data_IF_277962061449
#
_entry.id   IF_277962061449
#
_cell.length_a   1.000
_cell.length_b   1.000
_cell.length_c   1.000
_cell.angle_alpha   90.00
_cell.angle_beta   90.00
_cell.angle_gamma   90.00
#
_symmetry.space_group_name_H-M   'P 1'
#
loop_
_entity.id
_entity.type
_entity.pdbx_description
1 polymer ?
#
# COMPACT_ATOMS: atom_id res chain seq x y z
N UNK A 1 11.95 0.96 -8.28
CA UNK A 1 9.53 1.34 -8.38
C UNK A 1 9.52 1.86 -7.18
N UNK A 2 8.53 2.94 -7.54
CA UNK A 2 7.19 2.80 -6.73
C UNK A 2 6.51 2.00 -6.07
N UNK A 3 6.47 1.24 -4.79
CA UNK A 3 5.43 0.73 -4.41
C UNK A 3 4.14 1.44 -3.27
N UNK A 4 3.45 1.12 -3.54
CA UNK A 4 2.30 2.09 -2.97
C UNK A 4 1.49 0.58 -2.61
N UNK A 5 0.61 1.10 -1.27
CA UNK A 5 0.07 0.13 -0.28
C UNK A 5 -1.31 1.08 0.50
N UNK A 6 -2.58 0.51 -0.70
CA UNK A 6 -3.60 1.20 -0.70
C UNK A 6 -4.33 0.65 0.74
N UNK A 7 -4.88 1.17 1.76
CA UNK A 7 -5.67 0.94 2.90
C UNK A 7 -7.03 -0.03 1.86
N UNK A 8 -6.86 -1.82 2.43
CA UNK A 8 -7.94 -2.42 1.95
C UNK A 8 -9.34 -2.01 2.46
N UNK A 9 -10.11 -2.07 1.27
CA UNK A 9 -11.60 -1.85 1.16
C UNK A 9 -12.50 -3.27 1.25
N UNK A 10 -11.80 -4.01 1.09
CA UNK A 10 -12.96 -5.46 0.84
C UNK A 10 -12.85 -5.36 2.40
N UNK A 11 -15.10 -5.75 2.41
CA UNK A 11 -15.27 -6.53 3.73
C UNK A 11 -14.56 -6.89 4.73
N UNK A 12 -14.64 -6.49 5.45
CA UNK A 12 -13.72 -7.38 7.12
C UNK A 12 -12.45 -7.77 6.14
N UNK A 13 -12.02 -7.32 5.41
CA UNK A 13 -10.76 -7.41 5.54
C UNK A 13 -9.89 -6.47 6.08
N UNK A 14 -8.87 -6.70 7.01
CA UNK A 14 -8.08 -5.73 8.11
C UNK A 14 -6.91 -6.09 8.30
N UNK A 15 -6.28 -6.61 7.45
CA UNK A 15 -4.86 -6.93 7.09
C UNK A 15 -4.06 -6.15 6.38
N UNK A 16 -3.19 -5.70 6.27
CA UNK A 16 -2.18 -4.65 5.22
C UNK A 16 -1.16 -5.51 4.72
N UNK A 17 -1.00 -4.94 3.24
CA UNK A 17 -0.09 -6.12 2.43
C UNK A 17 1.44 -6.03 2.87
N UNK A 18 2.02 -5.04 3.84
CA UNK A 18 3.26 -4.70 4.27
C UNK A 18 3.51 -4.12 5.18
N UNK A 19 4.32 -4.60 6.35
CA UNK A 19 4.97 -4.61 7.84
C UNK A 19 6.30 -3.47 7.35
N UNK A 20 6.10 -2.13 8.88
CA UNK A 20 7.58 -1.49 8.76
C UNK A 20 8.58 -2.32 8.55
N UNK A 21 8.80 -3.54 8.91
CA UNK A 21 10.17 -4.38 8.30
C UNK A 21 9.87 -4.31 7.22
N UNK A 22 9.21 -4.77 6.18
CA UNK A 22 9.04 -5.05 5.13
C UNK A 22 9.34 -3.43 4.38
N UNK A 23 9.11 -2.53 4.92
CA UNK A 23 9.44 -0.87 4.55
C UNK A 23 11.19 -1.10 4.39
N UNK A 24 11.33 -1.34 4.95
CA UNK A 24 12.50 -1.35 5.35
C UNK A 24 13.43 -2.09 4.33
N UNK A 25 12.78 -3.45 4.20
CA UNK A 25 13.32 -4.01 3.62
C UNK A 25 13.60 -3.47 2.28
N UNK A 26 12.26 -3.06 1.39
CA UNK A 26 12.14 -2.41 0.41
C UNK A 26 13.15 -1.35 0.07
N UNK A 27 13.34 -0.51 0.76
CA UNK A 27 14.10 0.68 0.90
C UNK A 27 15.75 0.39 0.45
N UNK A 28 16.05 -0.57 1.73
CA UNK A 28 17.47 -1.12 1.00
C UNK A 28 17.58 -1.70 -0.07
N UNK A 29 16.37 -1.79 -1.10
CA UNK A 29 16.72 -2.82 -2.18
C UNK A 29 16.61 -1.64 -2.92
N UNK A 30 16.70 0.00 -3.19
CA UNK A 30 16.50 1.13 -3.76
C UNK A 30 15.09 1.41 -3.96
N UNK A 31 14.57 0.67 -3.52
CA UNK A 31 12.77 1.26 -3.68
C UNK A 31 12.61 2.17 -2.71
N UNK A 32 11.35 3.15 -3.19
CA UNK A 32 10.77 3.84 -2.49
C UNK A 32 9.20 3.16 -2.14
N UNK A 33 8.37 3.89 -1.13
CA UNK A 33 7.11 3.09 -0.49
C UNK A 33 6.15 4.39 -0.38
N UNK A 34 4.84 4.06 -0.90
CA UNK A 34 4.22 5.36 -0.29
C UNK A 34 3.23 4.13 0.20
N UNK A 35 2.36 4.86 1.53
CA UNK A 35 1.27 4.08 2.39
C UNK A 35 0.05 4.81 2.21
N UNK A 36 -0.93 4.66 1.93
CA UNK A 36 -2.43 5.14 2.16
C UNK A 36 -2.54 5.84 3.66
N UNK A 37 -2.97 6.27 4.50
CA UNK A 37 -3.29 6.73 5.34
C UNK A 37 -4.09 5.96 6.36
N UNK A 38 -4.22 5.42 7.83
CA UNK A 38 -4.60 4.43 8.16
C UNK A 38 -5.07 3.14 7.29
N UNK A 39 -3.53 2.38 6.55
CA UNK A 39 -3.52 1.57 5.94
C UNK A 39 -3.40 0.44 6.87
N UNK A 40 -2.84 0.47 7.56
CA UNK A 40 -2.16 -0.17 8.81
C UNK A 40 -2.97 -0.69 10.28
N UNK A 41 -4.31 0.48 10.15
CA UNK A 41 -4.70 0.85 11.78
C UNK A 41 -5.27 -0.88 11.97
N UNK A 42 -6.00 -1.64 10.72
CA UNK A 42 -6.38 -2.98 11.06
C UNK A 42 -5.76 -4.23 12.07
N UNK A 43 -4.45 -3.99 11.43
CA UNK A 43 -3.22 -4.55 11.70
C UNK A 43 -2.84 -3.75 13.32
N UNK A 44 -2.93 -2.83 14.01
CA UNK A 44 -2.30 -2.49 14.74
C UNK A 44 -1.36 -1.67 14.50
N UNK A 45 -1.04 -1.14 13.29
CA UNK A 45 0.31 -0.39 12.83
C UNK A 45 -0.05 0.92 12.44
N UNK A 46 0.25 1.68 13.40
CA UNK A 46 0.41 3.44 12.75
C UNK A 46 0.87 3.83 11.67
N UNK A 47 0.54 5.40 11.27
CA UNK A 47 1.09 5.96 10.33
C UNK A 47 2.49 6.33 10.53
N UNK A 48 3.06 6.43 11.93
CA UNK A 48 3.92 7.38 12.31
C UNK A 48 4.81 5.94 12.10
N UNK A 49 4.48 4.58 12.31
CA UNK A 49 5.32 3.51 12.27
C UNK A 49 6.31 3.20 10.64
N UNK A 50 5.45 3.60 10.11
CA UNK A 50 5.46 3.21 8.67
C UNK A 50 6.39 4.54 8.01
N UNK A 51 6.11 5.70 8.89
CA UNK A 51 6.95 6.74 8.38
C UNK A 51 8.57 6.75 9.01
N UNK A 52 8.72 5.91 10.59
CA UNK A 52 9.69 5.69 11.06
C UNK A 52 10.69 4.53 10.14
N UNK A 53 10.02 3.65 9.30
CA UNK A 53 10.52 2.86 8.36
C UNK A 53 10.97 3.51 7.06
N UNK A 54 10.87 4.73 6.87
CA UNK A 54 11.16 5.17 5.50
C UNK A 54 10.00 5.39 4.64
N UNK A 55 8.57 5.18 4.65
CA UNK A 55 7.50 5.07 3.99
C UNK A 55 7.16 6.49 3.95
N UNK A 56 6.22 7.15 3.14
CA UNK A 56 5.74 8.70 2.91
C UNK A 56 3.86 7.81 3.34
N UNK A 57 3.63 8.58 3.97
CA UNK A 57 2.31 8.26 4.31
C UNK A 57 1.62 9.62 2.84
N UNK A 58 0.27 8.78 2.37
CA UNK A 58 -0.09 9.80 1.55
C UNK A 58 -1.75 9.72 1.98
N UNK A 59 -2.71 10.29 1.51
CA UNK A 59 -4.02 10.92 2.34
C UNK A 59 -5.46 9.95 1.48
N UNK A 60 -5.19 9.74 0.23
CA UNK A 60 -6.24 8.97 -0.19
C UNK A 60 -5.35 8.01 -1.32
N UNK A 61 -6.41 6.90 -1.24
CA UNK A 61 -6.14 5.58 -2.39
C UNK A 61 -5.82 6.25 -3.90
N UNK A 62 -6.58 7.07 -4.28
CA UNK A 62 -6.41 7.67 -5.40
C UNK A 62 -4.76 8.39 -5.53
N UNK A 63 -4.26 9.10 -4.75
CA UNK A 63 -3.14 8.95 -4.73
C UNK A 63 -2.18 8.35 -4.86
N UNK A 64 -2.15 6.59 -4.05
CA UNK A 64 -1.50 6.19 -4.04
C UNK A 64 -1.55 5.06 -6.01
N UNK A 65 -3.00 4.87 -6.14
CA UNK A 65 -2.86 4.35 -7.32
C UNK A 65 -2.69 5.29 -8.71
N UNK A 66 -2.48 6.37 -8.12
CA UNK A 66 -2.06 7.34 -9.56
C UNK A 66 -0.52 7.22 -9.50
N UNK A 67 0.46 7.34 -8.53
CA UNK A 67 1.79 7.93 -8.49
C UNK A 67 2.31 5.78 -8.14
N UNK A 68 2.28 4.95 -8.02
CA UNK A 68 2.97 3.51 -7.75
C UNK A 68 3.00 2.91 -9.18
N UNK A 69 4.20 2.49 -8.80
CA UNK A 69 4.61 1.56 -10.61
C UNK A 69 3.85 -0.14 -10.10
N UNK A 70 4.16 -0.75 -8.49
CA UNK A 70 3.36 -1.64 -8.05
C UNK A 70 2.37 -1.34 -6.84
N UNK A 71 1.63 -2.04 -6.99
CA UNK A 71 -0.10 -1.89 -5.59
C UNK A 71 0.07 -3.04 -5.22
N UNK A 72 0.63 -3.39 -3.94
CA UNK A 72 0.63 -4.54 -2.91
C UNK A 72 -0.74 -4.18 -2.43
N UNK A 73 -1.86 -5.30 -2.31
CA UNK A 73 -2.64 -5.93 -1.30
C UNK A 73 -2.52 -7.25 -1.14
N UNK A 74 -3.73 -7.41 0.15
CA UNK A 74 -3.99 -8.77 0.67
C UNK A 74 -4.90 -9.52 -0.29
N UNK A 75 -5.57 -8.87 -0.83
CA UNK A 75 -7.14 -9.06 -1.18
C UNK A 75 -7.42 -8.08 -3.01
N UNK A 76 -7.78 -9.00 -3.91
CA UNK A 76 -7.54 -8.86 -5.13
C UNK A 76 -8.47 -7.72 -5.67
N UNK A 77 -8.08 -6.30 -6.22
CA UNK A 77 -9.11 -5.25 -6.20
C UNK A 77 -10.89 -5.43 -6.53
N UNK A 78 -11.32 -4.60 -5.89
CA UNK A 78 -13.02 -4.73 -6.35
C UNK A 78 -13.40 -3.66 -7.21
N UNK A 79 -14.30 -4.22 -7.88
CA UNK A 79 -15.27 -2.85 -8.83
C UNK A 79 -14.85 -1.33 -8.43
N UNK A 80 -15.04 -0.67 -7.00
CA UNK A 80 -14.99 0.59 -6.90
C UNK A 80 -13.53 0.93 -6.88
N UNK A 81 -12.09 -0.14 -6.98
CA UNK A 81 -10.98 0.04 -7.32
C UNK A 81 -10.48 0.29 -8.80
N UNK A 82 -11.37 -0.66 -9.48
CA UNK A 82 -10.74 -0.76 -11.09
C UNK A 82 -10.72 0.51 -11.96
N UNK A 83 -11.66 1.50 -11.68
CA UNK A 83 -11.01 2.71 -12.51
C UNK A 83 -9.80 3.45 -12.03
N UNK A 84 -9.15 3.28 -10.78
CA UNK A 84 -7.79 3.69 -10.48
C UNK A 84 -6.99 3.31 -10.93
N UNK A 85 -6.85 1.89 -11.56
CA UNK A 85 -5.59 1.30 -12.46
C UNK A 85 -5.26 1.61 -13.40
N UNK A 86 -4.03 2.04 -13.31
CA UNK A 86 -3.13 2.69 -14.51
C UNK A 86 -2.65 1.44 -15.49
N UNK A 87 -2.69 1.83 -16.88
CA UNK A 87 -1.99 0.78 -18.02
C UNK A 87 -0.48 0.97 -17.28
N UNK A 88 0.04 -0.53 -17.81
CA UNK A 88 1.49 -0.58 -16.89
C UNK A 88 1.98 -0.84 -15.45
N UNK A 89 0.63 -0.71 -14.76
CA UNK A 89 0.87 -0.42 -13.31
C UNK A 89 0.68 -2.20 -12.98
N UNK A 90 1.87 -2.69 -12.40
CA UNK A 90 1.77 -4.19 -11.40
C UNK A 90 0.99 -3.82 -10.24
N UNK A 91 -0.13 -5.28 -10.19
CA UNK A 91 -0.64 -5.56 -9.13
C UNK A 91 -0.78 -6.79 -7.87
N UNK A 92 -0.15 -7.14 -6.92
CA UNK A 92 0.02 -8.33 -6.44
C UNK A 92 -0.74 -8.47 -5.48
N UNK A 93 -1.69 -9.81 -4.91
CA UNK A 93 -2.11 -9.51 -3.87
C UNK A 93 -1.91 -11.00 -3.22
N UNK A 94 -1.39 -10.60 -1.60
CA UNK A 94 -1.38 -11.67 -1.10
C UNK A 94 -2.43 -12.82 -0.01
N UNK A 95 -2.39 -13.98 -0.05
CA UNK A 95 -3.39 -14.82 0.83
C UNK A 95 -3.12 -14.68 1.89
#
# INVERSE_FOLDING_TARGET
>A
MLVGVPKEIKNHEYRVAITPAGVVELIKNGHQVIVEKNAGIGSAISDSEYEKSGAKILGTADEIWAQADLILKVKEPIAVEYPKMRKGQIGRAHV
#
